data_IF_168456967048
#
_entry.id   IF_168456967048
#
_cell.length_a   1.000
_cell.length_b   1.000
_cell.length_c   1.000
_cell.angle_alpha   90.00
_cell.angle_beta   90.00
_cell.angle_gamma   90.00
#
_symmetry.space_group_name_H-M   'P 1'
#
loop_
_entity.id
_entity.type
_entity.pdbx_description
1 polymer ?
#
# COMPACT_ATOMS: atom_id res chain seq x y z
N UNK A 1 29.67 -10.27 -5.66
CA UNK A 1 30.47 -9.12 -4.48
C UNK A 1 30.24 -7.58 -4.31
N UNK A 2 28.90 -7.89 -3.43
CA UNK A 2 28.45 -6.89 -2.82
C UNK A 2 29.63 -5.71 -2.53
N UNK A 3 29.21 -4.60 -2.67
CA UNK A 3 30.09 -3.67 -1.54
C UNK A 3 29.13 -2.95 -0.80
N UNK A 4 29.50 -3.19 0.76
CA UNK A 4 28.65 -2.66 1.76
C UNK A 4 29.31 -1.59 2.62
N UNK A 5 30.41 -1.26 2.09
CA UNK A 5 30.85 -0.12 2.63
C UNK A 5 32.35 0.24 1.65
N UNK A 6 32.14 2.12 1.79
CA UNK A 6 33.45 2.70 0.56
C UNK A 6 33.91 3.79 1.54
N UNK A 7 35.20 4.03 1.62
CA UNK A 7 35.97 5.20 2.26
C UNK A 7 35.74 6.33 1.36
N UNK A 8 35.31 7.42 1.32
CA UNK A 8 35.19 9.15 0.81
C UNK A 8 36.61 9.77 1.09
N UNK A 9 37.44 9.79 0.24
CA UNK A 9 38.18 11.16 0.67
C UNK A 9 38.17 12.16 1.10
N UNK A 10 38.42 13.37 1.74
CA UNK A 10 38.63 14.65 1.56
C UNK A 10 38.43 15.21 0.13
N UNK A 11 37.12 16.32 0.10
CA UNK A 11 37.80 17.17 -1.13
C UNK A 11 36.40 16.02 -1.79
N UNK A 12 36.20 14.76 -2.35
CA UNK A 12 35.76 13.69 -3.18
C UNK A 12 34.09 13.87 -2.83
N UNK A 13 33.30 13.85 -4.76
CA UNK A 13 32.40 13.47 -4.76
C UNK A 13 32.39 11.94 -5.06
N UNK A 14 31.09 11.57 -4.66
CA UNK A 14 30.47 10.53 -5.44
C UNK A 14 29.14 10.51 -5.65
N UNK A 15 28.37 9.48 -7.05
CA UNK A 15 27.31 9.79 -7.24
C UNK A 15 26.69 8.39 -7.57
N UNK A 16 25.77 7.84 -7.29
CA UNK A 16 25.25 6.57 -7.38
C UNK A 16 23.98 6.44 -8.11
N UNK A 17 23.92 5.74 -8.89
CA UNK A 17 22.68 5.96 -9.86
C UNK A 17 21.95 3.94 -9.59
N UNK A 18 20.78 3.71 -9.78
CA UNK A 18 20.01 2.60 -10.22
C UNK A 18 18.98 2.85 -10.87
N UNK A 19 18.96 1.76 -12.09
CA UNK A 19 17.61 2.02 -13.15
C UNK A 19 16.39 0.57 -11.79
N UNK A 20 15.51 0.90 -12.10
CA UNK A 20 13.69 0.55 -11.37
C UNK A 20 13.06 0.51 -12.57
N UNK A 21 13.15 -0.44 -12.96
CA UNK A 21 12.14 -1.55 -13.80
C UNK A 21 10.97 -1.84 -12.95
N UNK A 22 9.84 -1.37 -13.25
CA UNK A 22 8.55 -2.29 -12.36
C UNK A 22 7.53 -2.30 -13.89
N UNK A 23 7.21 -3.50 -13.58
CA UNK A 23 5.51 -4.36 -14.31
C UNK A 23 4.56 -4.73 -13.55
N UNK A 24 3.45 -4.31 -13.68
CA UNK A 24 2.31 -4.43 -13.27
C UNK A 24 1.59 -5.37 -14.14
N UNK A 25 1.53 -6.74 -14.42
CA UNK A 25 0.01 -7.18 -15.22
C UNK A 25 -1.23 -7.66 -14.29
N UNK A 26 -1.99 -7.04 -14.78
CA UNK A 26 -3.41 -7.10 -14.72
C UNK A 26 -3.70 -8.40 -14.14
N UNK A 27 -4.49 -9.52 -13.23
CA UNK A 27 -5.48 -10.29 -13.72
C UNK A 27 -7.00 -10.24 -14.40
N UNK A 28 -7.01 -11.07 -14.94
CA UNK A 28 -8.41 -10.68 -16.24
C UNK A 28 -9.80 -10.76 -15.40
N UNK A 29 -10.17 -9.62 -16.37
CA UNK A 29 -11.82 -8.90 -16.05
C UNK A 29 -11.47 -8.32 -15.19
N UNK A 30 -11.94 -7.01 -15.35
CA UNK A 30 -12.94 -5.96 -14.95
C UNK A 30 -14.40 -6.13 -14.44
N UNK A 31 -14.57 -6.97 -13.49
CA UNK A 31 -16.22 -7.21 -13.42
C UNK A 31 -16.07 -5.72 -12.03
N UNK A 32 -16.79 -5.12 -12.60
CA UNK A 32 -17.28 -3.91 -11.80
C UNK A 32 -17.06 -4.39 -9.94
N UNK A 33 -17.08 -5.88 -9.59
CA UNK A 33 -17.03 -5.65 -8.47
C UNK A 33 -15.45 -6.05 -8.11
N UNK A 34 -14.49 -5.91 -8.62
CA UNK A 34 -13.28 -5.99 -8.02
C UNK A 34 -12.25 -4.63 -8.28
N UNK A 35 -12.19 -4.30 -7.30
CA UNK A 35 -10.72 -3.46 -7.48
C UNK A 35 -9.31 -3.58 -7.57
N UNK A 36 -8.80 -3.58 -8.53
CA UNK A 36 -7.54 -3.77 -8.14
C UNK A 36 -6.18 -2.45 -7.71
N UNK A 37 -5.18 -2.50 -7.10
CA UNK A 37 -4.60 -1.87 -7.01
C UNK A 37 -3.73 -2.23 -6.94
N UNK A 38 -2.42 -1.22 -7.08
CA UNK A 38 -1.02 -1.76 -7.24
C UNK A 38 -0.18 -0.68 -6.97
N UNK A 39 0.77 -0.85 -5.74
CA UNK A 39 1.96 0.14 -5.80
C UNK A 39 3.28 -0.55 -5.66
N UNK A 40 3.90 0.57 -6.46
CA UNK A 40 5.72 0.13 -6.43
C UNK A 40 6.33 1.00 -5.45
N UNK A 41 7.35 0.88 -4.68
CA UNK A 41 8.43 1.77 -4.11
C UNK A 41 9.60 1.33 -4.33
N UNK A 42 10.29 2.18 -4.60
CA UNK A 42 11.72 2.47 -4.72
C UNK A 42 12.26 3.16 -3.51
N UNK A 43 13.90 3.25 -3.09
CA UNK A 43 14.24 3.64 -1.95
C UNK A 43 15.81 3.82 -1.92
N UNK A 44 16.50 4.97 -1.85
CA UNK A 44 17.69 4.30 -1.73
C UNK A 44 18.13 5.93 -0.79
N UNK A 45 18.94 5.65 -0.16
CA UNK A 45 19.53 6.48 1.20
C UNK A 45 21.21 5.60 1.82
N UNK A 46 21.61 6.68 2.78
CA UNK A 46 22.79 6.26 3.46
C UNK A 46 22.52 5.79 4.92
N UNK A 47 22.59 4.64 5.06
CA UNK A 47 22.71 4.51 6.72
C UNK A 47 24.06 4.97 7.36
N UNK A 48 23.83 5.11 8.50
CA UNK A 48 24.73 5.87 9.26
C UNK A 48 25.79 6.96 8.92
N UNK A 49 25.23 8.28 9.60
CA UNK A 49 26.62 8.99 10.10
C UNK A 49 26.09 10.83 10.43
N UNK A 50 25.90 11.07 11.46
CA UNK A 50 26.65 12.26 12.04
C UNK A 50 26.05 12.25 13.65
N UNK A 51 26.65 12.60 14.70
CA UNK A 51 26.79 12.71 15.53
C UNK A 51 25.30 13.78 16.13
N UNK A 52 24.48 14.10 16.91
CA UNK A 52 23.47 14.23 17.10
C UNK A 52 23.29 15.89 17.06
N UNK A 53 24.18 16.82 16.09
CA UNK A 53 24.18 17.82 15.96
C UNK A 53 23.59 18.31 14.50
N UNK A 54 23.56 17.06 13.56
CA UNK A 54 23.12 17.41 12.08
C UNK A 54 21.89 16.41 12.07
N UNK A 55 20.56 16.58 11.43
CA UNK A 55 19.17 16.13 11.29
C UNK A 55 19.56 14.84 10.35
N UNK A 56 19.42 13.58 11.42
CA UNK A 56 19.37 12.62 10.21
C UNK A 56 19.11 12.78 8.61
N UNK A 57 20.23 12.94 8.13
CA UNK A 57 19.99 13.43 6.42
C UNK A 57 19.64 11.99 5.74
N UNK A 58 18.76 11.58 6.32
CA UNK A 58 18.12 10.85 5.22
C UNK A 58 17.37 11.05 3.55
N UNK A 59 18.60 11.50 2.74
CA UNK A 59 18.52 12.01 1.75
C UNK A 59 17.54 10.84 1.16
N UNK A 60 16.31 10.01 1.10
CA UNK A 60 15.92 9.24 0.65
C UNK A 60 14.62 9.34 0.05
N UNK A 61 15.42 9.26 -1.65
CA UNK A 61 14.66 9.16 -2.85
C UNK A 61 13.76 8.15 -3.07
N UNK A 62 12.30 8.77 -2.45
CA UNK A 62 11.05 7.61 -3.08
C UNK A 62 10.80 7.40 -4.02
N UNK A 63 10.44 7.03 -4.74
CA UNK A 63 9.79 6.66 -5.91
C UNK A 63 8.52 5.69 -5.87
N UNK A 64 6.94 6.13 -6.00
CA UNK A 64 5.82 5.45 -5.85
C UNK A 64 4.41 5.87 -7.31
N UNK A 65 4.70 4.41 -7.40
CA UNK A 65 3.27 4.60 -8.74
C UNK A 65 2.10 3.86 -7.96
N UNK A 66 1.10 4.00 -7.70
CA UNK A 66 0.11 3.68 -7.49
C UNK A 66 -0.97 3.81 -8.91
N UNK A 67 -1.40 2.48 -9.04
CA UNK A 67 -2.54 2.65 -10.14
C UNK A 67 -3.92 2.10 -9.58
N UNK A 68 -5.11 2.81 -10.47
CA UNK A 68 -6.41 2.42 -9.21
C UNK A 68 -6.82 2.35 -10.82
N UNK A 69 -6.82 2.07 -12.17
CA UNK A 69 -7.84 1.97 -13.01
C UNK A 69 -7.69 0.78 -13.97
N UNK A 70 -6.74 -0.16 -12.79
CA UNK A 70 -6.81 -1.75 -12.93
C UNK A 70 -6.49 -2.20 -14.80
N UNK A 71 -5.71 -1.22 -15.06
CA UNK A 71 -4.64 -1.53 -16.41
C UNK A 71 -3.29 -2.35 -16.13
N UNK A 72 -3.07 -3.17 -17.17
CA UNK A 72 -1.38 -3.09 -16.49
C UNK A 72 -0.55 -2.19 -17.35
N UNK A 73 0.41 -1.84 -16.66
CA UNK A 73 1.40 -0.90 -16.53
C UNK A 73 2.82 -1.57 -16.73
N UNK A 74 3.67 -0.79 -17.64
CA UNK A 74 5.06 -0.88 -17.00
C UNK A 74 5.87 0.47 -17.37
N UNK A 75 7.05 0.63 -16.11
CA UNK A 75 7.77 2.11 -16.22
C UNK A 75 9.13 1.73 -15.65
N UNK A 76 10.09 2.52 -16.10
CA UNK A 76 11.59 2.86 -16.20
C UNK A 76 11.41 4.30 -15.31
N UNK A 77 12.38 4.04 -14.11
CA UNK A 77 12.58 5.16 -13.41
C UNK A 77 14.59 5.11 -12.96
N UNK A 78 15.24 5.93 -13.32
CA UNK A 78 16.42 6.16 -12.97
C UNK A 78 16.58 7.31 -11.72
N UNK A 79 16.87 6.32 -10.35
CA UNK A 79 17.39 7.08 -9.60
C UNK A 79 18.49 7.28 -9.17
N UNK A 80 18.72 8.71 -8.73
CA UNK A 80 20.66 8.73 -7.96
C UNK A 80 20.43 9.72 -7.07
N UNK A 81 21.46 9.35 -6.55
CA UNK A 81 22.12 10.05 -4.75
C UNK A 81 23.59 10.80 -5.33
N UNK A 82 23.90 11.58 -4.60
CA UNK A 82 25.03 12.17 -4.51
C UNK A 82 25.84 12.45 -3.48
N UNK A 83 26.93 12.31 -3.46
CA UNK A 83 27.48 12.83 -1.78
C UNK A 83 29.05 13.40 -1.62
N UNK A 84 28.74 14.55 -0.88
CA UNK A 84 30.26 15.69 -1.65
C UNK A 84 30.74 15.40 0.36
N UNK A 85 31.97 14.75 0.09
CA UNK A 85 32.71 15.10 1.29
C UNK A 85 33.38 16.40 1.28
N UNK A 86 32.97 17.45 2.05
CA UNK A 86 33.61 18.73 2.06
C UNK A 86 34.44 18.93 3.04
N UNK A 87 34.38 18.22 4.17
CA UNK A 87 35.19 17.92 5.10
C UNK A 87 36.56 17.46 5.12
N UNK A 88 37.33 17.68 5.78
CA UNK A 88 39.05 17.65 5.83
C UNK A 88 39.33 15.84 6.26
N UNK A 89 38.47 15.44 6.57
CA UNK A 89 38.19 13.59 7.08
C UNK A 89 37.57 13.14 5.99
N UNK A 90 38.24 11.42 6.27
CA UNK A 90 37.01 10.75 5.36
C UNK A 90 36.24 10.51 5.97
N UNK A 91 35.17 9.42 5.39
CA UNK A 91 34.04 8.76 6.19
C UNK A 91 33.89 7.91 5.09
N UNK A 92 33.43 6.26 5.80
CA UNK A 92 32.74 5.58 6.09
C UNK A 92 31.46 5.93 5.43
N UNK A 93 31.16 5.12 3.82
CA UNK A 93 29.46 5.45 4.15
C UNK A 93 28.85 4.42 3.41
N UNK A 94 27.84 3.73 4.11
CA UNK A 94 26.98 2.42 3.81
C UNK A 94 25.81 2.67 2.84
N UNK A 95 25.13 2.23 1.80
CA UNK A 95 24.51 2.01 0.59
C UNK A 95 23.28 1.46 1.08
N UNK A 96 22.17 2.15 1.42
CA UNK A 96 21.08 1.42 1.73
C UNK A 96 20.02 1.47 0.43
N UNK A 97 19.55 0.18 -0.34
CA UNK A 97 18.35 0.23 -1.58
C UNK A 97 17.80 -0.49 -1.20
N UNK A 98 16.16 0.01 -1.06
CA UNK A 98 14.78 -0.66 -0.39
C UNK A 98 14.05 -0.69 -1.73
N UNK A 99 13.76 -2.50 -2.61
CA UNK A 99 12.51 -2.06 -3.03
C UNK A 99 11.05 -3.26 -2.18
N UNK A 100 10.23 -2.38 -2.78
CA UNK A 100 8.65 -2.55 -2.05
C UNK A 100 7.79 -2.79 -2.96
N UNK A 101 6.96 -3.61 -2.91
CA UNK A 101 5.94 -3.94 -4.24
C UNK A 101 4.36 -4.19 -3.20
N UNK A 102 3.35 -3.82 -3.24
CA UNK A 102 1.91 -4.77 -3.06
C UNK A 102 0.63 -4.32 -3.75
N UNK A 103 0.07 -5.26 -3.84
CA UNK A 103 -1.11 -5.60 -4.84
C UNK A 103 -2.03 -6.14 -3.80
N UNK A 104 -3.02 -5.11 -4.14
CA UNK A 104 -4.62 -5.39 -3.24
C UNK A 104 -5.46 -5.74 -4.45
N UNK A 105 -6.20 -6.63 -4.06
CA UNK A 105 -7.54 -6.81 -4.72
C UNK A 105 -8.16 -6.77 -3.75
N UNK A 106 -9.81 -6.03 -4.18
CA UNK A 106 -10.72 -5.60 -2.94
C UNK A 106 -12.44 -6.28 -3.99
N UNK A 107 -13.00 -7.06 -2.97
CA UNK A 107 -14.29 -7.41 -3.69
C UNK A 107 -15.15 -6.64 -3.53
N UNK A 108 -15.56 -5.66 -4.06
CA UNK A 108 -16.49 -4.29 -3.69
C UNK A 108 -18.08 -4.44 -4.35
N UNK A 109 -18.37 -6.11 -4.33
CA UNK A 109 -19.41 -6.82 -4.16
C UNK A 109 -20.83 -5.99 -3.05
N UNK A 110 -21.16 -5.61 -3.46
CA UNK A 110 -22.27 -5.27 -2.36
C UNK A 110 -22.61 -6.01 -1.74
N UNK A 111 -22.67 -5.95 -0.36
CA UNK A 111 -22.93 -6.94 0.75
C UNK A 111 -24.61 -6.41 1.08
N UNK A 112 -25.06 -7.20 0.06
CA UNK A 112 -26.57 -7.30 0.13
C UNK A 112 -27.64 -7.74 1.59
N UNK A 113 -27.77 -6.87 2.50
CA UNK A 113 -28.48 -7.05 3.67
C UNK A 113 -29.75 -7.43 2.85
N UNK A 114 -30.24 -8.56 3.38
CA UNK A 114 -31.55 -9.16 3.42
C UNK A 114 -32.58 -8.17 2.92
N UNK A 115 -33.29 -7.49 2.58
CA UNK A 115 -34.22 -7.12 2.67
C UNK A 115 -35.35 -7.84 2.98
N UNK A 116 -36.06 -7.56 4.41
CA UNK A 116 -36.99 -8.44 4.61
C UNK A 116 -38.12 -8.24 3.53
N UNK A 117 -38.56 -8.80 2.85
CA UNK A 117 -39.39 -8.86 1.96
C UNK A 117 -40.96 -8.58 2.17
N UNK A 118 -42.10 -7.77 1.78
CA UNK A 118 -43.01 -7.05 2.39
C UNK A 118 -44.00 -8.53 3.03
N UNK A 119 -43.98 -9.57 2.29
CA UNK A 119 -44.41 -11.24 3.28
C UNK A 119 -44.17 -11.56 3.89
N UNK A 120 -42.55 -11.16 4.58
CA UNK A 120 -41.95 -11.58 5.59
C UNK A 120 -42.69 -10.54 7.09
N UNK A 121 -42.85 -9.01 6.64
CA UNK A 121 -43.67 -8.28 7.34
C UNK A 121 -45.16 -8.68 7.40
N UNK A 122 -45.67 -9.42 6.37
CA UNK A 122 -46.79 -10.15 6.50
C UNK A 122 -47.33 -11.06 7.14
N UNK A 123 -46.26 -12.21 7.25
CA UNK A 123 -45.78 -13.56 8.06
C UNK A 123 -45.51 -13.19 9.57
N UNK A 124 -45.21 -11.67 9.98
CA UNK A 124 -45.13 -11.42 11.93
C UNK A 124 -46.33 -10.60 11.55
N UNK A 125 -46.95 -10.30 10.85
CA UNK A 125 -48.36 -9.66 11.51
C UNK A 125 -49.34 -10.60 11.30
N UNK A 126 -49.15 -11.54 10.54
CA UNK A 126 -50.26 -12.92 10.47
C UNK A 126 -49.51 -13.28 11.93
N UNK A 127 -48.38 -13.84 12.35
CA UNK A 127 -48.24 -14.45 13.66
C UNK A 127 -48.48 -13.77 14.77
N UNK A 128 -48.69 -12.94 14.74
CA UNK A 128 -49.16 -11.72 16.06
C UNK A 128 -50.70 -11.53 15.83
N UNK A 129 -51.14 -11.87 14.90
CA UNK A 129 -52.62 -11.70 14.81
C UNK A 129 -53.29 -13.26 15.30
N UNK A 130 -52.88 -14.14 15.00
CA UNK A 130 -52.96 -15.51 15.38
C UNK A 130 -52.60 -15.70 17.20
N UNK A 131 -51.23 -15.29 17.59
CA UNK A 131 -50.77 -15.16 19.27
C UNK A 131 -52.36 -14.31 19.47
N UNK A 132 -52.36 -13.29 19.48
CA UNK A 132 -53.59 -12.38 19.67
C UNK A 132 -54.72 -12.79 19.77
N UNK A 133 -55.35 -13.44 18.77
CA UNK A 133 -56.53 -14.75 18.48
C UNK A 133 -56.59 -15.42 20.03
N UNK A 134 -55.32 -16.28 19.85
CA UNK A 134 -55.62 -17.10 20.69
C UNK A 134 -55.29 -16.94 21.84
N UNK A 135 -54.78 -15.66 22.59
CA UNK A 135 -55.13 -14.95 24.18
C UNK A 135 -56.07 -14.51 24.45
N UNK A 136 -56.98 -14.12 22.94
CA UNK A 136 -58.27 -13.31 23.49
C UNK A 136 -59.63 -14.81 23.71
N UNK A 137 -59.45 -15.91 23.19
CA UNK A 137 -60.19 -16.65 23.40
C UNK A 137 -59.87 -17.65 24.58
N UNK A 138 -58.80 -17.42 25.08
CA UNK A 138 -58.29 -18.11 26.66
C UNK A 138 -58.59 -16.99 28.05
N UNK A 139 -58.97 -15.75 27.10
CA UNK A 139 -59.72 -15.22 28.96
C UNK A 139 -61.24 -14.62 28.61
N UNK A 140 -61.79 -15.35 27.29
CA UNK A 140 -63.28 -14.97 27.22
C UNK A 140 -64.00 -16.26 27.51
N UNK A 141 -63.33 -17.20 28.07
CA UNK A 141 -63.64 -18.62 28.74
C UNK A 141 -63.15 -18.37 29.86
#
# INVERSE_FOLDING_TARGET
>A
MMIEEFVLSPGTQVKFFADVNASVARSIKSTELMAESSKVMASMGFDGLLSSWYPNSSTEFKFSISDDSGLSYSTSERLWIMFDNTAATAYNLKLSIGLWSEVNALDNTPATSPVPEPATYGMMLAGLALVAGMARRKRAG
#
